data_IF_906001420394
#
_entry.id   IF_906001420394
#
_cell.length_a   1.000
_cell.length_b   1.000
_cell.length_c   1.000
_cell.angle_alpha   90.00
_cell.angle_beta   90.00
_cell.angle_gamma   90.00
#
_symmetry.space_group_name_H-M   'P 1'
#
loop_
_entity.id
_entity.type
_entity.pdbx_description
1 polymer ?
#
# COMPACT_ATOMS: atom_id res chain seq x y z
N UNK A 1 -22.60 32.87 3.02
CA UNK A 1 -21.99 33.19 2.00
C UNK A 1 -21.20 31.68 1.09
N UNK A 2 -22.08 31.10 0.77
CA UNK A 2 -22.83 30.77 -0.88
C UNK A 2 -21.80 30.73 -2.14
N UNK A 3 -21.62 29.65 -2.52
CA UNK A 3 -21.21 29.50 -4.13
C UNK A 3 -20.29 29.88 -4.90
N UNK A 4 -19.93 28.84 -5.40
CA UNK A 4 -19.37 28.71 -6.89
C UNK A 4 -17.74 27.96 -6.95
N UNK A 5 -17.81 26.79 -6.99
CA UNK A 5 -17.21 26.45 -8.10
C UNK A 5 -17.52 24.60 -8.85
N UNK A 6 -18.52 24.33 -9.41
CA UNK A 6 -19.21 23.53 -10.36
C UNK A 6 -18.75 24.36 -11.60
N UNK A 7 -18.52 24.02 -13.03
CA UNK A 7 -18.45 23.62 -14.28
C UNK A 7 -17.15 24.08 -15.26
N UNK A 8 -16.36 23.16 -15.54
CA UNK A 8 -16.07 23.08 -16.92
C UNK A 8 -15.66 21.56 -17.39
N UNK A 9 -16.64 20.85 -17.63
CA UNK A 9 -16.63 19.80 -18.39
C UNK A 9 -17.86 19.84 -19.28
N UNK A 10 -17.52 20.30 -20.59
CA UNK A 10 -18.48 20.67 -21.48
C UNK A 10 -18.30 21.00 -23.21
N UNK A 11 -17.94 19.82 -23.47
CA UNK A 11 -17.07 21.10 -25.24
C UNK A 11 -16.51 19.99 -25.75
N UNK A 12 -17.31 19.15 -26.19
CA UNK A 12 -16.67 18.62 -28.05
C UNK A 12 -17.37 17.21 -28.52
N UNK A 13 -18.92 17.17 -28.49
CA UNK A 13 -19.51 16.60 -29.38
C UNK A 13 -19.68 17.65 -30.76
N UNK A 14 -18.52 17.03 -31.83
CA UNK A 14 -18.91 17.01 -32.66
C UNK A 14 -19.71 16.67 -33.85
N UNK A 15 -20.90 16.89 -34.23
CA UNK A 15 -21.64 15.67 -35.30
C UNK A 15 -20.94 15.46 -36.65
N UNK A 16 -20.90 14.34 -37.13
CA UNK A 16 -20.37 14.34 -38.05
C UNK A 16 -21.45 12.97 -38.88
N UNK A 17 -22.82 13.56 -39.59
CA UNK A 17 -23.66 12.74 -40.05
C UNK A 17 -22.90 12.73 -42.00
N UNK A 18 -22.77 11.19 -42.18
CA UNK A 18 -22.36 11.83 -43.66
C UNK A 18 -22.62 10.43 -44.04
N UNK A 19 -23.67 10.15 -45.11
CA UNK A 19 -22.89 9.08 -46.45
C UNK A 19 -23.99 7.47 -45.38
N UNK A 20 -24.79 7.21 -45.48
CA UNK A 20 -25.33 5.49 -45.80
C UNK A 20 -25.07 5.37 -47.03
N UNK A 21 -24.11 4.57 -47.81
CA UNK A 21 -23.41 3.66 -48.56
C UNK A 21 -24.03 2.35 -48.57
N UNK A 22 -24.81 1.67 -49.17
CA UNK A 22 -25.18 0.48 -49.00
C UNK A 22 -24.48 0.07 -49.72
N UNK A 23 -23.27 -0.83 -49.33
CA UNK A 23 -22.63 -1.63 -50.28
C UNK A 23 -22.77 -3.00 -50.13
N UNK A 24 -23.87 -3.82 -50.63
CA UNK A 24 -23.96 -5.39 -51.07
C UNK A 24 -22.56 -5.89 -50.61
N UNK A 25 -21.87 -6.15 -49.68
CA UNK A 25 -20.56 -7.32 -49.83
C UNK A 25 -20.92 -8.19 -49.87
N UNK A 26 -20.81 -9.14 -50.75
CA UNK A 26 -20.57 -10.76 -50.85
C UNK A 26 -20.04 -11.40 -49.78
N UNK A 27 -20.03 -12.25 -49.44
CA UNK A 27 -19.36 -13.28 -48.02
C UNK A 27 -17.91 -13.27 -48.42
N UNK A 28 -17.13 -12.67 -48.76
CA UNK A 28 -15.68 -12.70 -48.50
C UNK A 28 -14.93 -12.78 -47.28
N UNK A 29 -14.23 -13.09 -47.00
CA UNK A 29 -13.76 -13.66 -45.32
C UNK A 29 -13.01 -11.96 -44.79
N UNK A 30 -13.90 -11.08 -44.77
CA UNK A 30 -13.81 -9.95 -43.96
C UNK A 30 -12.30 -10.29 -42.98
N UNK A 31 -11.17 -9.08 -43.70
CA UNK A 31 -9.89 -8.96 -43.01
C UNK A 31 -10.61 -8.58 -41.04
N UNK A 32 -10.18 -9.42 -40.24
CA UNK A 32 -10.54 -8.85 -38.86
C UNK A 32 -10.09 -7.41 -38.57
N UNK A 33 -11.64 -7.10 -38.39
CA UNK A 33 -11.16 -5.51 -37.69
C UNK A 33 -10.17 -5.15 -36.63
N UNK A 34 -8.95 -4.45 -37.17
CA UNK A 34 -8.27 -3.97 -35.90
C UNK A 34 -8.86 -2.54 -34.98
N UNK A 35 -8.08 -2.90 -33.92
CA UNK A 35 -8.47 -1.58 -33.20
C UNK A 35 -7.43 -1.02 -32.35
N UNK A 36 -7.36 0.34 -32.11
CA UNK A 36 -6.29 1.02 -31.50
C UNK A 36 -6.44 1.33 -30.27
N UNK A 37 -5.72 0.40 -28.87
CA UNK A 37 -5.87 0.14 -27.64
C UNK A 37 -4.82 0.91 -27.29
N UNK A 38 -5.22 2.41 -26.24
CA UNK A 38 -4.18 3.15 -25.51
C UNK A 38 -4.24 2.18 -24.11
N UNK A 39 -3.18 2.32 -23.66
CA UNK A 39 -2.75 1.18 -22.74
C UNK A 39 -2.05 2.20 -21.67
N UNK A 40 -2.12 2.48 -20.50
CA UNK A 40 -2.15 3.87 -20.01
C UNK A 40 -1.91 3.31 -18.15
N UNK A 41 -0.77 3.49 -17.48
CA UNK A 41 -0.72 2.71 -16.09
C UNK A 41 -0.27 4.58 -15.49
N UNK A 42 -0.95 4.44 -14.04
CA UNK A 42 -0.93 6.19 -13.67
C UNK A 42 0.71 5.97 -12.77
N UNK A 43 1.56 6.44 -12.90
CA UNK A 43 2.62 6.85 -11.83
C UNK A 43 2.49 7.72 -10.87
N UNK A 44 2.63 7.53 -9.53
CA UNK A 44 2.49 8.56 -8.65
C UNK A 44 3.52 9.33 -8.85
N UNK A 45 3.65 10.56 -8.64
CA UNK A 45 4.67 11.79 -8.76
C UNK A 45 5.28 11.84 -7.35
N UNK A 46 7.02 11.31 -7.85
CA UNK A 46 8.07 11.51 -6.18
C UNK A 46 7.94 12.85 -4.88
N UNK A 47 7.83 13.84 -5.56
CA UNK A 47 7.63 15.37 -5.35
C UNK A 47 6.53 15.75 -4.49
N UNK A 48 5.70 15.03 -3.87
CA UNK A 48 5.00 15.61 -3.01
C UNK A 48 5.17 14.83 -1.74
N UNK A 49 5.35 15.80 -1.37
CA UNK A 49 5.50 15.58 0.42
C UNK A 49 4.70 14.28 1.08
N UNK A 50 5.12 13.44 1.96
CA UNK A 50 4.51 12.52 2.50
C UNK A 50 3.44 12.39 3.02
N UNK A 51 2.53 13.60 2.86
CA UNK A 51 1.09 13.90 3.63
C UNK A 51 -0.27 13.56 2.62
N UNK A 52 0.03 12.80 1.27
CA UNK A 52 -1.16 12.59 0.60
C UNK A 52 -1.28 11.03 0.15
N UNK A 53 -2.23 10.35 0.55
CA UNK A 53 -1.89 9.13 0.16
C UNK A 53 -1.88 8.96 -1.20
N UNK A 54 -1.73 8.06 -2.07
CA UNK A 54 -1.39 7.99 -3.49
C UNK A 54 -2.84 7.61 -3.44
N UNK A 55 -3.94 8.15 -4.30
CA UNK A 55 -5.02 7.49 -4.46
C UNK A 55 -4.90 6.30 -5.49
N UNK A 56 -3.87 5.79 -6.13
CA UNK A 56 -3.67 5.16 -7.20
C UNK A 56 -2.68 3.72 -6.51
N UNK A 57 -3.18 2.51 -6.38
CA UNK A 57 -2.74 1.54 -5.63
C UNK A 57 -0.86 1.19 -6.26
N UNK A 58 -0.34 1.95 -7.20
CA UNK A 58 0.85 1.74 -7.72
C UNK A 58 1.80 2.32 -6.67
N UNK A 59 2.82 1.52 -5.54
CA UNK A 59 3.78 2.22 -5.14
C UNK A 59 3.99 3.31 -5.50
N UNK A 60 4.81 4.29 -5.04
CA UNK A 60 5.59 5.44 -5.23
C UNK A 60 6.97 5.12 -6.03
N UNK A 61 7.98 4.04 -5.46
CA UNK A 61 8.89 3.30 -6.00
C UNK A 61 8.64 2.84 -7.38
N UNK A 62 7.69 2.41 -7.86
CA UNK A 62 7.50 2.07 -9.20
C UNK A 62 8.19 2.77 -10.13
N UNK A 63 8.96 2.37 -11.61
CA UNK A 63 9.62 2.56 -12.27
C UNK A 63 9.17 2.39 -13.58
N UNK A 64 8.64 1.16 -13.79
CA UNK A 64 8.59 1.10 -15.02
C UNK A 64 7.27 -0.31 -14.73
N UNK A 65 6.12 -0.56 -15.90
CA UNK A 65 5.39 -1.49 -16.10
C UNK A 65 5.54 -1.83 -17.08
N UNK A 66 5.28 -3.38 -16.91
CA UNK A 66 5.41 -4.58 -17.75
C UNK A 66 3.97 -4.56 -18.41
N UNK A 67 3.43 -4.73 -19.53
CA UNK A 67 2.04 -4.85 -19.78
C UNK A 67 1.81 -6.44 -20.79
N UNK A 68 1.57 -7.15 -20.45
CA UNK A 68 1.19 -8.19 -21.02
C UNK A 68 -0.56 -8.40 -21.34
N UNK A 69 -0.06 -8.59 -23.19
CA UNK A 69 -1.71 -9.10 -23.35
C UNK A 69 -1.96 -10.07 -24.08
N UNK A 70 -2.94 -10.89 -23.52
CA UNK A 70 -3.14 -12.43 -23.94
C UNK A 70 -4.38 -12.60 -24.69
N UNK A 71 -4.48 -13.05 -25.76
CA UNK A 71 -5.74 -13.70 -26.47
C UNK A 71 -6.45 -14.67 -25.73
N UNK A 72 -7.97 -15.26 -26.12
CA UNK A 72 -8.69 -16.22 -25.41
C UNK A 72 -8.32 -17.50 -25.76
N UNK A 73 -7.09 -17.91 -26.41
CA UNK A 73 -6.04 -18.89 -25.89
C UNK A 73 -5.25 -18.86 -24.74
N UNK A 74 -5.03 -17.49 -24.46
CA UNK A 74 -3.88 -17.52 -23.16
C UNK A 74 -2.64 -17.57 -23.84
N UNK A 75 -2.27 -16.76 -25.34
CA UNK A 75 -1.31 -16.77 -25.77
C UNK A 75 -0.98 -15.46 -25.89
N UNK A 76 0.69 -15.12 -25.41
CA UNK A 76 1.06 -13.26 -25.36
C UNK A 76 0.76 -12.77 -26.85
N UNK A 77 -0.03 -11.93 -27.13
CA UNK A 77 -0.46 -11.82 -28.75
C UNK A 77 0.52 -10.38 -28.80
N UNK A 78 0.72 -9.42 -27.57
CA UNK A 78 1.17 -8.50 -26.86
C UNK A 78 2.02 -7.74 -25.72
N UNK A 79 3.23 -7.41 -25.82
CA UNK A 79 4.17 -7.05 -24.80
C UNK A 79 4.69 -5.58 -25.14
N UNK A 80 3.91 -4.68 -23.93
CA UNK A 80 4.60 -2.82 -23.67
C UNK A 80 5.56 -2.62 -22.74
N UNK A 81 6.79 -2.15 -22.52
CA UNK A 81 6.93 -1.72 -21.23
C UNK A 81 6.28 -0.16 -21.40
N UNK A 82 5.99 0.54 -20.20
CA UNK A 82 5.63 1.69 -19.65
C UNK A 82 6.44 2.10 -18.59
N UNK A 83 7.22 3.14 -18.74
CA UNK A 83 7.72 4.09 -17.65
C UNK A 83 7.00 5.01 -17.41
N UNK A 84 7.89 5.70 -16.04
CA UNK A 84 6.89 7.04 -15.74
C UNK A 84 7.23 8.10 -16.28
N UNK A 85 8.15 8.36 -17.34
CA UNK A 85 8.38 9.22 -18.15
C UNK A 85 7.28 8.99 -19.42
N UNK A 86 7.37 7.75 -19.84
CA UNK A 86 6.02 7.48 -20.90
C UNK A 86 5.23 6.23 -20.31
N UNK A 87 4.21 6.93 -19.68
CA UNK A 87 3.02 6.51 -18.90
C UNK A 87 2.05 4.75 -19.79
N UNK A 88 2.26 5.75 -21.26
CA UNK A 88 1.07 5.05 -21.97
C UNK A 88 2.22 4.62 -23.21
N UNK A 89 1.32 3.83 -23.81
CA UNK A 89 1.45 3.22 -25.52
C UNK A 89 0.18 2.79 -26.39
N UNK A 90 0.36 3.29 -27.49
CA UNK A 90 -0.66 2.40 -28.10
C UNK A 90 -0.09 1.02 -28.72
N UNK A 91 -1.11 0.19 -29.21
CA UNK A 91 -1.29 -1.27 -29.32
C UNK A 91 -2.12 -1.40 -30.07
N UNK A 92 -1.90 -2.68 -31.55
CA UNK A 92 -3.01 -2.22 -32.23
C UNK A 92 -3.97 -4.22 -32.29
N UNK A 93 -4.69 -4.06 -31.96
CA UNK A 93 -6.16 -5.54 -31.91
C UNK A 93 -6.51 -5.83 -32.69
N UNK A 94 -6.66 -6.96 -32.93
CA UNK A 94 -8.01 -7.54 -33.86
C UNK A 94 -8.99 -7.25 -32.53
N UNK A 95 -10.36 -7.27 -33.43
CA UNK A 95 -11.54 -6.94 -32.11
C UNK A 95 -12.11 -8.33 -31.87
N UNK A 96 -11.72 -8.19 -30.52
CA UNK A 96 -11.85 -9.34 -29.09
C UNK A 96 -11.65 -9.26 -27.75
N UNK A 97 -11.65 -10.71 -27.05
CA UNK A 97 -11.88 -10.32 -25.75
C UNK A 97 -10.18 -10.86 -25.32
N UNK A 98 -9.82 -9.94 -24.29
CA UNK A 98 -8.66 -9.86 -24.90
C UNK A 98 -7.69 -9.97 -22.84
N UNK A 99 -6.99 -10.65 -22.15
CA UNK A 99 -6.29 -9.87 -20.99
C UNK A 99 -5.50 -9.54 -20.96
N UNK A 100 -5.26 -8.46 -20.50
CA UNK A 100 -4.17 -7.21 -19.94
C UNK A 100 -3.85 -7.95 -18.42
N UNK A 101 -2.67 -8.11 -18.52
CA UNK A 101 -1.52 -8.36 -17.47
C UNK A 101 -0.92 -7.03 -17.36
N UNK A 102 -0.39 -6.38 -16.04
CA UNK A 102 0.40 -5.62 -15.41
C UNK A 102 1.21 -6.39 -14.56
N UNK A 103 2.72 -6.30 -14.68
CA UNK A 103 3.64 -5.72 -13.39
C UNK A 103 4.52 -4.93 -13.58
N UNK A 104 3.89 -3.98 -12.40
CA UNK A 104 4.42 -2.86 -11.79
C UNK A 104 6.34 -3.22 -11.43
N UNK A 105 7.05 -2.74 -11.80
CA UNK A 105 8.31 -2.79 -11.19
C UNK A 105 9.03 -1.34 -10.13
N UNK A 106 9.87 -1.74 -9.30
CA UNK A 106 10.77 -0.74 -8.84
C UNK A 106 11.99 -0.42 -9.85
N UNK A 107 12.87 0.21 -8.80
CA UNK A 107 14.42 0.89 -9.86
C UNK A 107 15.52 -0.51 -9.92
N UNK A 108 15.05 -1.49 -8.43
CA UNK A 108 15.71 -2.90 -8.45
C UNK A 108 14.98 -4.32 -9.48
N UNK A 109 14.11 -3.99 -9.96
CA UNK A 109 12.88 -4.69 -11.06
C UNK A 109 12.81 -5.48 -9.79
N UNK A 110 12.23 -5.67 -8.54
CA UNK A 110 11.20 -5.80 -7.85
C UNK A 110 9.64 -5.78 -7.86
N UNK A 111 8.71 -6.50 -8.22
CA UNK A 111 7.60 -6.38 -8.24
C UNK A 111 6.78 -5.77 -7.56
N UNK A 112 6.06 -4.51 -7.50
CA UNK A 112 5.52 -3.56 -6.58
C UNK A 112 3.95 -3.38 -6.33
N UNK A 113 3.46 -4.20 -7.69
CA UNK A 113 1.88 -3.88 -7.89
C UNK A 113 1.84 -4.57 -9.03
N UNK A 114 0.66 -5.22 -9.19
CA UNK A 114 0.70 -6.35 -10.16
C UNK A 114 -1.60 -5.89 -10.24
N UNK A 115 -1.74 -6.36 -11.44
CA UNK A 115 -3.16 -6.78 -11.79
C UNK A 115 -3.45 -7.14 -13.14
N UNK A 116 -4.44 -7.98 -13.11
CA UNK A 116 -4.94 -8.94 -14.45
C UNK A 116 -6.51 -8.50 -14.81
N UNK A 117 -7.04 -8.48 -15.43
CA UNK A 117 -8.23 -8.25 -15.93
C UNK A 117 -8.26 -7.85 -17.41
N UNK A 118 -10.02 -8.71 -17.97
CA UNK A 118 -9.98 -9.12 -18.79
C UNK A 118 -11.31 -7.72 -20.01
N UNK A 119 -10.27 -7.25 -21.25
CA UNK A 119 -11.33 -6.43 -21.61
C UNK A 119 -11.69 -6.92 -23.25
N UNK A 120 -12.85 -6.34 -24.03
CA UNK A 120 -13.43 -6.85 -24.68
C UNK A 120 -13.73 -5.43 -25.53
N UNK A 121 -12.54 -5.82 -27.00
CA UNK A 121 -11.98 -4.48 -27.68
C UNK A 121 -12.97 -4.64 -29.19
N UNK A 122 -13.42 -3.37 -28.95
CA UNK A 122 -14.61 -3.88 -30.34
C UNK A 122 -13.94 -2.38 -30.90
N UNK A 123 -13.43 -1.76 -30.89
CA UNK A 123 -13.25 0.02 -31.13
C UNK A 123 -11.98 0.43 -30.48
N UNK A 124 -11.43 1.70 -31.28
CA UNK A 124 -10.49 1.91 -30.56
C UNK A 124 -10.46 2.48 -29.51
N UNK A 125 -9.74 2.45 -27.86
CA UNK A 125 -10.20 2.17 -27.12
C UNK A 125 -9.00 2.70 -25.63
N UNK A 126 -9.57 2.83 -24.89
CA UNK A 126 -8.94 3.79 -23.81
C UNK A 126 -8.41 2.94 -22.95
N UNK A 127 -7.47 2.42 -22.34
CA UNK A 127 -7.33 1.70 -20.93
C UNK A 127 -6.62 1.93 -19.86
N UNK A 128 -7.14 2.64 -18.85
CA UNK A 128 -6.27 3.28 -17.45
C UNK A 128 -6.31 1.95 -16.53
N UNK A 129 -5.32 1.56 -16.48
CA UNK A 129 -4.82 0.43 -15.98
C UNK A 129 -4.54 0.53 -14.38
N UNK A 130 -5.02 0.40 -13.46
CA UNK A 130 -4.70 0.78 -12.48
C UNK A 130 -4.29 -0.69 -11.25
N UNK A 131 -2.99 -0.91 -11.39
CA UNK A 131 -2.44 -2.37 -10.67
C UNK A 131 -2.47 -1.91 -9.12
N UNK A 132 -2.99 -2.82 -7.93
CA UNK A 132 -2.80 -3.28 -7.20
C UNK A 132 -1.51 -3.38 -6.14
N UNK A 133 -0.98 -2.38 -5.47
CA UNK A 133 -0.09 -2.54 -4.08
C UNK A 133 0.78 -4.10 -3.96
N UNK A 134 1.66 -4.78 -3.87
CA UNK A 134 2.27 -5.81 -3.05
C UNK A 134 2.27 -5.73 -1.70
N UNK A 135 2.01 -6.63 -0.85
CA UNK A 135 2.09 -6.20 0.66
C UNK A 135 3.76 -6.92 0.17
N UNK A 136 4.79 -5.85 1.35
CA UNK A 136 5.56 -6.26 1.62
C UNK A 136 5.71 -6.32 3.11
N UNK A 137 5.89 -5.74 3.93
CA UNK A 137 6.23 -5.82 5.33
C UNK A 137 5.05 -5.02 6.05
N UNK A 138 4.72 -5.18 7.60
CA UNK A 138 4.20 -4.43 8.22
C UNK A 138 4.83 -4.50 9.70
N UNK A 139 4.51 -3.33 10.18
CA UNK A 139 4.69 -3.29 11.86
C UNK A 139 4.05 -2.05 12.65
N UNK A 140 3.57 -2.02 13.75
CA UNK A 140 3.19 -1.24 14.51
C UNK A 140 4.36 -0.83 15.34
N UNK A 141 4.13 0.61 15.53
CA UNK A 141 5.17 1.98 16.46
C UNK A 141 3.87 2.42 17.11
N UNK A 142 4.64 2.65 18.66
CA UNK A 142 4.19 3.69 19.65
C UNK A 142 5.21 4.06 20.23
N UNK A 143 4.74 4.89 20.80
CA UNK A 143 5.50 6.22 21.81
C UNK A 143 5.40 5.75 23.50
N UNK A 144 5.12 4.97 24.16
CA UNK A 144 5.09 4.51 25.53
C UNK A 144 4.91 3.22 25.48
N UNK A 145 5.61 2.81 26.76
CA UNK A 145 5.55 1.12 27.33
C UNK A 145 4.43 0.74 28.42
N UNK A 146 4.26 2.23 28.72
CA UNK A 146 3.18 1.63 30.11
C UNK A 146 1.87 3.47 30.29
N UNK A 147 1.02 2.59 30.20
CA UNK A 147 -0.11 3.15 30.50
C UNK A 147 -1.08 3.08 31.76
N UNK A 148 -1.24 4.31 32.38
CA UNK A 148 -2.05 4.34 33.62
C UNK A 148 -3.73 4.33 33.45
N UNK A 149 -4.43 3.41 34.10
CA UNK A 149 -6.06 3.51 34.01
C UNK A 149 -6.37 4.93 33.35
N UNK A 150 -7.39 4.80 31.87
CA UNK A 150 -7.37 5.79 31.55
C UNK A 150 -7.01 6.78 30.82
N UNK A 151 -5.56 6.66 30.91
CA UNK A 151 -5.00 7.23 29.58
C UNK A 151 -4.79 6.10 28.32
N UNK A 152 -4.66 7.42 27.34
CA UNK A 152 -4.71 6.45 25.55
C UNK A 152 -3.60 6.73 24.96
N UNK A 153 -3.30 5.66 24.34
CA UNK A 153 -2.00 5.88 23.08
C UNK A 153 -2.89 5.67 21.79
N UNK A 154 -1.62 5.92 21.07
CA UNK A 154 -1.88 5.89 19.30
C UNK A 154 -0.67 4.66 18.95
N UNK A 155 -1.39 3.83 18.35
CA UNK A 155 -0.04 3.15 17.62
C UNK A 155 -0.71 3.28 16.32
N UNK A 156 0.36 3.46 15.24
CA UNK A 156 1.33 3.66 13.73
C UNK A 156 0.99 2.22 13.31
N UNK A 157 0.25 2.38 12.27
CA UNK A 157 0.66 1.11 11.62
C UNK A 157 1.58 1.72 10.02
N UNK A 158 2.47 0.82 10.01
CA UNK A 158 3.14 0.86 8.54
C UNK A 158 3.12 -0.20 8.00
N UNK A 159 2.82 0.24 6.92
CA UNK A 159 2.50 -1.30 5.33
C UNK A 159 3.50 -0.62 4.25
N UNK A 160 3.86 -1.87 4.09
CA UNK A 160 5.24 -1.51 2.98
C UNK A 160 5.33 -2.31 2.14
N UNK A 161 5.89 -2.39 0.70
CA UNK A 161 5.92 -2.73 -0.34
C UNK A 161 7.16 -3.60 -0.12
N UNK A 162 7.15 -4.51 -0.61
CA UNK A 162 8.26 -5.72 -0.91
C UNK A 162 9.56 -5.39 -0.86
N UNK A 163 10.33 -5.73 -0.23
CA UNK A 163 12.45 -5.20 -0.03
C UNK A 163 13.18 -5.36 -1.27
N UNK A 164 13.86 -4.53 -1.70
CA UNK A 164 14.32 -4.06 -2.69
C UNK A 164 14.54 -3.11 -3.20
N UNK A 165 12.75 -2.34 -2.77
CA UNK A 165 12.70 -0.81 -2.93
C UNK A 165 13.54 -0.17 -2.01
N UNK A 166 14.09 0.88 -2.65
CA UNK A 166 14.63 2.18 -2.19
C UNK A 166 14.48 2.44 -0.54
N UNK A 167 15.18 2.68 0.08
CA UNK A 167 15.19 2.52 1.53
C UNK A 167 14.28 3.78 2.39
N UNK A 168 13.49 4.31 1.48
CA UNK A 168 12.44 5.23 1.57
C UNK A 168 11.19 4.33 1.82
N UNK A 169 11.18 3.38 2.38
CA UNK A 169 9.47 3.09 2.58
C UNK A 169 8.76 3.48 2.28
N UNK A 170 7.84 4.08 1.49
CA UNK A 170 6.55 4.20 1.45
C UNK A 170 5.38 3.71 1.87
N UNK A 171 4.35 4.84 2.74
CA UNK A 171 2.88 3.64 3.12
C UNK A 171 2.57 3.39 2.20
N UNK A 172 1.65 2.14 2.10
CA UNK A 172 0.77 1.73 1.41
C UNK A 172 -0.28 2.18 1.83
N UNK A 173 -1.48 1.84 1.19
CA UNK A 173 -3.19 2.08 2.04
C UNK A 173 -3.52 0.81 0.57
N UNK A 174 -3.31 0.15 -0.21
CA UNK A 174 -4.11 -0.74 -1.12
C UNK A 174 -4.20 -2.04 -0.20
N UNK A 175 -4.50 -2.08 1.32
CA UNK A 175 -5.02 -2.81 1.81
C UNK A 175 -5.61 -2.95 2.96
N UNK A 176 -6.11 -4.25 3.71
CA UNK A 176 -7.60 -4.06 4.63
C UNK A 176 -6.62 -4.32 5.77
N UNK A 177 -6.86 -3.88 7.29
CA UNK A 177 -6.62 -3.92 8.39
C UNK A 177 -7.66 -4.30 9.73
N UNK A 178 -7.26 -5.00 10.19
CA UNK A 178 -8.46 -5.14 11.35
C UNK A 178 -7.06 -5.62 13.12
N UNK A 179 -7.66 -4.73 14.31
CA UNK A 179 -7.08 -4.78 15.57
C UNK A 179 -7.71 -5.22 16.49
N UNK A 180 -6.82 -6.36 17.46
CA UNK A 180 -7.39 -6.47 18.30
C UNK A 180 -6.58 -6.53 19.73
N UNK A 181 -6.77 -5.80 20.88
CA UNK A 181 -5.98 -6.14 22.17
C UNK A 181 -5.52 -7.25 22.80
N UNK A 182 -4.62 -7.79 23.52
CA UNK A 182 -4.58 -9.03 24.19
C UNK A 182 -3.35 -9.18 24.75
N UNK A 183 -3.43 -10.07 25.27
CA UNK A 183 -1.86 -10.86 26.04
C UNK A 183 -1.53 -12.03 25.40
N UNK A 184 -0.09 -11.75 25.65
CA UNK A 184 0.44 -13.13 25.08
C UNK A 184 1.93 -13.48 26.19
N UNK A 185 1.84 -14.79 26.20
CA UNK A 185 2.86 -15.06 27.06
C UNK A 185 4.30 -16.03 25.92
N UNK A 186 4.13 -16.52 24.77
CA UNK A 186 5.26 -16.93 24.06
C UNK A 186 5.53 -15.99 23.11
N UNK A 187 6.92 -15.97 23.03
CA UNK A 187 7.52 -14.52 22.43
C UNK A 187 7.10 -14.68 21.16
N UNK A 188 6.36 -15.10 20.17
CA UNK A 188 5.76 -15.19 19.08
C UNK A 188 4.80 -14.52 18.92
N UNK A 189 3.50 -14.42 20.43
CA UNK A 189 2.74 -14.08 20.78
C UNK A 189 1.45 -15.68 19.51
N UNK A 190 2.14 -16.64 19.47
CA UNK A 190 1.27 -17.54 18.86
C UNK A 190 -0.06 -17.81 20.25
N UNK A 191 -0.33 -17.92 21.27
CA UNK A 191 -0.52 -17.79 22.38
C UNK A 191 -1.76 -16.48 22.23
N UNK A 192 -1.89 -15.61 21.75
CA UNK A 192 -2.53 -14.10 21.70
C UNK A 192 -4.31 -14.64 21.91
N UNK A 193 -4.33 -14.24 23.55
CA UNK A 193 -5.83 -13.97 23.66
C UNK A 193 -6.20 -12.81 23.66
N UNK A 194 -7.32 -12.40 23.86
CA UNK A 194 -8.19 -11.22 24.23
C UNK A 194 -8.06 -11.11 25.57
N UNK A 195 -8.59 -9.79 25.81
CA UNK A 195 -8.13 -9.25 27.37
C UNK A 195 -9.23 -7.89 27.38
N UNK A 196 -9.31 -7.80 28.36
CA UNK A 196 -10.55 -6.65 28.90
C UNK A 196 -9.25 -5.53 29.49
N UNK A 197 -7.82 -5.55 29.50
CA UNK A 197 -7.21 -4.73 30.51
C UNK A 197 -7.07 -3.35 29.49
N UNK A 198 -7.29 -3.68 28.33
CA UNK A 198 -7.08 -2.37 27.02
C UNK A 198 -8.73 -1.91 26.16
N UNK A 199 -8.98 -1.19 26.25
CA UNK A 199 -10.45 -1.27 24.95
C UNK A 199 -9.81 -0.56 23.51
N UNK A 200 -10.21 -1.21 22.43
CA UNK A 200 -9.73 -0.13 21.09
C UNK A 200 -10.98 0.96 21.23
N UNK A 201 -10.25 2.31 21.02
CA UNK A 201 -11.22 3.36 21.23
C UNK A 201 -11.65 4.17 20.01
N UNK A 202 -10.82 3.79 18.40
CA UNK A 202 -10.61 4.07 17.19
C UNK A 202 -9.59 3.38 16.54
N UNK A 203 -10.20 2.90 15.62
CA UNK A 203 -9.70 2.11 13.95
C UNK A 203 -8.97 2.70 13.07
N UNK A 204 -8.49 2.62 12.34
CA UNK A 204 -7.86 3.47 11.24
C UNK A 204 -6.58 2.41 9.97
N UNK A 205 -6.92 3.15 9.14
CA UNK A 205 -6.01 1.80 8.29
C UNK A 205 -4.70 2.10 8.65
N UNK A 206 -4.17 3.33 8.66
CA UNK A 206 -2.92 3.72 9.46
C UNK A 206 -2.71 3.72 10.67
N UNK A 207 -3.40 2.63 11.61
CA UNK A 207 -3.40 2.91 13.06
C UNK A 207 -4.64 2.70 13.63
N UNK A 208 -4.21 2.76 15.04
CA UNK A 208 -5.35 2.28 16.37
C UNK A 208 -5.28 3.17 17.58
N UNK A 209 -6.00 3.60 18.00
CA UNK A 209 -5.98 4.07 19.39
C UNK A 209 -7.04 3.35 20.80
N UNK A 210 -6.11 3.05 21.40
CA UNK A 210 -6.53 2.22 22.91
C UNK A 210 -5.99 3.06 24.01
N UNK A 211 -6.77 2.76 24.64
CA UNK A 211 -7.48 2.98 26.01
C UNK A 211 -7.43 2.22 27.46
N UNK A 212 -6.10 2.39 28.53
CA UNK A 212 -6.00 1.58 29.08
C UNK A 212 -7.28 1.49 30.52
N UNK A 213 -7.88 0.39 30.38
CA UNK A 213 -8.59 -0.36 31.84
C UNK A 213 -8.03 -0.46 33.12
N UNK A 214 -9.06 0.15 34.37
CA UNK A 214 -8.49 -0.51 35.53
C UNK A 214 -8.02 -1.86 35.35
N UNK A 215 -6.96 -2.25 35.99
CA UNK A 215 -6.45 -3.98 36.39
C UNK A 215 -6.27 -3.75 37.86
N UNK A 216 -6.26 -5.09 38.34
CA UNK A 216 -5.59 -5.17 39.77
C UNK A 216 -4.17 -5.61 40.04
N UNK A 217 -3.74 -5.54 38.68
CA UNK A 217 -2.05 -5.66 38.84
C UNK A 217 -1.48 -5.13 37.50
N UNK A 218 -0.57 -5.07 37.54
CA UNK A 218 0.52 -4.80 36.36
C UNK A 218 0.26 -5.97 35.02
N UNK A 219 -0.31 -5.22 34.24
CA UNK A 219 -0.81 -6.32 32.93
C UNK A 219 -0.12 -6.06 31.54
N UNK A 220 0.90 -6.95 30.97
CA UNK A 220 1.22 -6.54 29.66
C UNK A 220 0.24 -7.18 28.80
N UNK A 221 0.33 -6.32 27.61
CA UNK A 221 -0.44 -6.15 26.32
C UNK A 221 0.20 -6.12 25.62
N UNK A 222 -0.35 -6.92 24.26
CA UNK A 222 -0.02 -6.44 22.86
C UNK A 222 -1.18 -5.98 22.16
N UNK A 223 -1.03 -5.23 20.85
CA UNK A 223 -2.21 -4.90 19.93
C UNK A 223 -1.52 -5.85 18.72
N UNK A 224 -2.49 -6.18 18.20
CA UNK A 224 -2.55 -7.63 17.26
C UNK A 224 -2.84 -6.45 15.95
N UNK A 225 -2.06 -6.34 14.66
CA UNK A 225 -2.66 -5.65 13.31
C UNK A 225 -2.88 -7.30 12.59
N UNK A 226 -3.53 -7.30 11.61
CA UNK A 226 -4.09 -8.36 10.73
C UNK A 226 -4.19 -8.05 9.44
N UNK A 227 -3.58 -7.81 8.20
CA UNK A 227 -3.33 -6.82 7.53
C UNK A 227 -3.50 -8.02 5.93
N UNK A 228 -4.52 -7.51 5.22
CA UNK A 228 -4.72 -8.42 4.26
C UNK A 228 -4.56 -7.71 3.15
N UNK A 229 -3.99 -8.15 1.94
CA UNK A 229 -3.83 -7.18 0.44
C UNK A 229 -3.14 -8.66 -0.41
N UNK A 230 -2.70 -7.82 -1.57
CA UNK A 230 -2.44 -8.96 -2.64
C UNK A 230 -1.05 -9.20 -1.88
N UNK A 231 -0.09 -10.29 -2.02
CA UNK A 231 0.68 -10.46 -1.59
C UNK A 231 1.72 -11.17 -2.69
N UNK A 232 2.94 -11.26 -3.06
CA UNK A 232 3.88 -11.38 -3.86
C UNK A 232 3.49 -12.75 -4.47
N UNK A 233 4.09 -12.96 -5.48
CA UNK A 233 4.03 -14.24 -6.54
C UNK A 233 4.40 -15.72 -5.88
N UNK A 234 3.85 -16.31 -5.87
CA UNK A 234 4.21 -17.73 -5.13
C UNK A 234 5.26 -18.35 -5.88
N UNK A 235 5.17 -18.18 -6.96
CA UNK A 235 6.16 -18.85 -8.07
C UNK A 235 6.16 -17.94 -9.17
N UNK A 236 7.73 -17.72 -10.13
CA UNK A 236 7.54 -17.57 -11.82
C UNK A 236 6.64 -17.84 -12.37
N UNK A 237 5.90 -16.26 -12.71
CA UNK A 237 4.71 -16.94 -13.70
C UNK A 237 3.30 -17.35 -12.90
N UNK A 238 3.02 -17.66 -11.99
CA UNK A 238 1.88 -17.79 -11.16
C UNK A 238 1.19 -15.98 -10.99
N UNK A 239 0.23 -16.08 -11.08
CA UNK A 239 -1.31 -15.18 -10.36
C UNK A 239 -0.54 -14.37 -8.91
N UNK A 240 -0.23 -13.52 -8.34
CA UNK A 240 -0.03 -12.70 -6.63
C UNK A 240 -1.41 -13.48 -6.00
N UNK A 241 -1.34 -13.91 -5.07
CA UNK A 241 -2.32 -14.30 -4.27
C UNK A 241 -3.04 -13.15 -3.25
N UNK A 242 -4.07 -13.17 -2.25
CA UNK A 242 -4.23 -12.43 -1.29
C UNK A 242 -3.44 -13.09 -0.40
N UNK A 243 -2.98 -12.45 0.51
CA UNK A 243 -2.04 -12.69 1.52
C UNK A 243 -2.65 -12.39 3.23
N UNK A 244 -2.12 -12.48 4.23
CA UNK A 244 -2.40 -11.99 5.34
C UNK A 244 -1.17 -12.07 6.04
N UNK A 245 -0.86 -10.63 6.59
CA UNK A 245 0.31 -10.64 7.72
C UNK A 245 -0.49 -10.27 9.00
N UNK A 246 0.23 -10.73 9.65
CA UNK A 246 -0.21 -10.78 11.65
C UNK A 246 0.94 -9.71 12.28
N UNK A 247 0.77 -9.06 12.88
CA UNK A 247 2.03 -8.43 13.20
C UNK A 247 1.35 -7.87 14.61
N UNK A 248 2.47 -7.79 15.55
CA UNK A 248 1.89 -7.55 17.02
C UNK A 248 3.33 -6.36 17.76
N UNK A 249 2.46 -5.30 18.17
CA UNK A 249 3.30 -4.03 18.74
C UNK A 249 4.25 -4.99 19.82
N UNK A 250 5.33 -4.13 20.13
CA UNK A 250 5.94 -3.93 21.38
C UNK A 250 5.04 -4.13 22.83
N UNK A 251 5.71 -4.97 23.71
CA UNK A 251 4.95 -4.85 25.19
C UNK A 251 4.59 -3.42 25.65
N UNK A 252 3.42 -3.36 26.07
CA UNK A 252 2.85 -2.51 26.70
C UNK A 252 1.98 -2.83 27.68
N UNK A 253 2.49 -1.83 29.04
CA UNK A 253 2.05 -2.50 30.23
C UNK A 253 1.08 -1.43 30.66
N UNK A 254 -0.03 -2.12 30.86
CA UNK A 254 -1.21 -1.12 31.67
C UNK A 254 -1.16 -1.49 33.36
N UNK A 255 -0.80 -0.05 34.17
CA UNK A 255 -0.87 -0.16 35.34
C UNK A 255 -1.66 -0.80 35.90
N UNK A 256 -1.25 -0.74 37.54
CA UNK A 256 -2.61 -0.84 38.26
C UNK A 256 -3.16 0.20 39.18
N UNK A 257 -1.93 0.85 39.41
CA UNK A 257 -2.37 2.28 39.80
C UNK A 257 -1.52 3.41 38.85
N UNK A 258 -1.73 4.47 39.11
CA UNK A 258 -1.18 5.42 38.41
C UNK A 258 0.61 5.39 38.83
N UNK A 259 1.22 5.46 38.01
CA UNK A 259 2.86 5.45 38.55
C UNK A 259 3.28 6.62 38.48
N UNK A 260 4.22 6.71 39.44
CA UNK A 260 4.89 8.10 40.05
C UNK A 260 6.22 8.15 38.58
N UNK A 261 5.87 7.82 38.03
CA UNK A 261 7.22 8.02 37.01
C UNK A 261 7.14 9.19 35.84
N UNK A 262 7.93 9.87 35.90
CA UNK A 262 8.13 10.82 34.81
C UNK A 262 8.10 9.86 33.53
N UNK A 263 7.07 9.51 32.72
CA UNK A 263 7.26 8.81 31.44
C UNK A 263 8.13 9.88 30.64
N UNK A 264 9.20 9.59 30.06
CA UNK A 264 9.90 10.14 28.67
C UNK A 264 9.29 9.31 27.53
N UNK A 265 8.47 9.87 26.91
CA UNK A 265 7.90 10.03 25.89
C UNK A 265 9.14 10.14 24.57
N UNK A 266 9.59 9.09 23.98
CA UNK A 266 10.28 9.17 22.70
C UNK A 266 9.19 9.42 21.49
N UNK A 267 8.87 10.60 20.40
CA UNK A 267 8.41 10.16 19.28
C UNK A 267 9.33 10.49 18.40
N UNK A 268 10.01 8.80 17.82
CA UNK A 268 10.33 8.13 17.28
C UNK A 268 9.82 8.40 15.98
N UNK A 269 9.40 9.45 15.20
CA UNK A 269 8.19 9.29 13.75
C UNK A 269 9.39 9.96 12.74
N UNK A 270 10.17 9.27 12.00
CA UNK A 270 9.48 7.98 11.43
C UNK A 270 10.98 7.19 12.28
N UNK A 271 10.59 5.52 12.25
CA UNK A 271 11.00 4.70 13.42
C UNK A 271 12.88 4.75 13.07
N UNK A 272 13.29 5.39 12.50
CA UNK A 272 14.66 5.51 12.40
C UNK A 272 15.16 7.22 12.90
N UNK A 273 16.48 7.16 14.01
CA UNK A 273 16.89 8.23 13.87
C UNK A 273 18.31 7.99 12.72
N UNK A 274 17.73 9.48 11.88
CA UNK A 274 18.73 9.65 11.19
C UNK A 274 20.02 10.97 11.71
N UNK A 275 21.38 9.64 12.43
CA UNK A 275 22.17 10.92 12.71
C UNK A 275 22.60 11.82 11.91
N UNK A 276 23.03 13.19 12.72
CA UNK A 276 23.47 14.20 12.20
C UNK A 276 24.25 13.99 10.59
N UNK A 277 24.57 14.33 9.81
CA UNK A 277 25.75 14.13 8.27
C UNK A 277 27.24 14.35 9.25
N UNK A 278 27.26 15.08 10.71
CA UNK A 278 28.97 15.47 11.17
C UNK A 278 28.84 14.26 12.47
N UNK A 279 27.51 13.02 12.45
CA UNK A 279 28.06 11.77 13.12
C UNK A 279 29.23 10.86 13.07
N UNK A 280 30.08 10.45 13.22
CA UNK A 280 30.93 9.73 12.61
C UNK A 280 30.12 7.90 12.39
N UNK A 281 28.87 7.98 13.00
CA UNK A 281 27.69 6.82 12.65
C UNK A 281 26.87 7.46 11.88
N UNK A 282 27.12 8.22 10.68
CA UNK A 282 26.01 8.78 9.63
C UNK A 282 25.72 7.74 8.87
N UNK A 283 24.51 7.22 8.19
CA UNK A 283 24.69 6.14 7.58
C UNK A 283 24.34 4.59 8.34
N UNK A 284 24.64 4.55 9.80
CA UNK A 284 24.34 3.08 10.54
C UNK A 284 23.15 3.36 10.69
N UNK A 285 22.48 2.15 10.69
CA UNK A 285 21.15 1.26 10.92
C UNK A 285 21.31 1.31 12.33
N UNK A 286 20.68 2.07 12.77
CA UNK A 286 20.49 1.42 14.37
C UNK A 286 19.95 0.43 14.51
N UNK A 287 19.71 -1.08 14.94
CA UNK A 287 18.48 -1.69 14.67
C UNK A 287 17.65 -1.33 15.91
N UNK A 288 16.32 -0.96 15.72
CA UNK A 288 15.19 -0.64 17.40
C UNK A 288 15.13 -1.91 17.92
N UNK A 289 15.58 -3.26 18.07
CA UNK A 289 15.41 -3.76 18.85
C UNK A 289 17.22 -3.49 20.36
N UNK A 290 17.92 -3.22 19.99
CA UNK A 290 18.80 -2.74 20.93
C UNK A 290 18.30 -1.56 22.10
N UNK A 291 18.43 -1.83 23.41
CA UNK A 291 18.00 -1.07 24.15
C UNK A 291 19.04 0.41 24.40
N UNK A 292 18.26 1.43 24.29
CA UNK A 292 19.10 2.28 23.95
C UNK A 292 19.14 3.17 25.42
N UNK A 293 20.36 3.18 26.29
CA UNK A 293 20.48 3.58 27.40
C UNK A 293 20.62 5.20 27.66
N UNK A 294 19.90 5.85 27.81
CA UNK A 294 19.89 7.37 27.65
C UNK A 294 20.54 7.79 29.38
N UNK A 295 21.46 8.36 30.11
CA UNK A 295 22.04 8.98 30.71
C UNK A 295 21.21 10.10 30.84
N UNK A 296 20.12 10.26 31.68
CA UNK A 296 19.92 11.86 32.15
C UNK A 296 20.78 12.21 32.88
N UNK A 297 21.31 13.27 33.00
CA UNK A 297 22.19 13.80 33.98
C UNK A 297 21.01 15.02 34.40
N UNK A 298 20.47 14.92 35.64
CA UNK A 298 19.90 16.15 36.46
C UNK A 298 21.08 17.20 36.55
N UNK A 299 20.89 18.47 36.02
CA UNK A 299 21.38 19.58 36.53
C UNK A 299 20.60 19.90 37.34
N UNK A 300 21.10 20.16 38.80
CA UNK A 300 20.89 20.71 40.25
C UNK A 300 20.29 22.49 39.86
#
# INVERSE_FOLDING_TARGET
MRNRLALLIAGALALLLGACNTQTQAPGGGAAQKSKVTVSVAFPQRDLAPQGLSPQGVPRSAESAEVKVYDSQNQVVNTVTLTRDNPGAIIVLENGNYTFEVSVKNANGTEVAWKKEVHDIQSDTYLLLVPKAILGEAWLSHNAFVLNPGETMNLRLWVVEPEGSEPNYFPLDDYEVTYAVGTCSAQDCSDFAPTTAATIVSEQKTGVKIAANNVSQNTTIYVRATVTGLGPRPSPGADPQITTLVRYSQAITVAASPSSGVGVALDLNPPWVYLDSDSPSYGAQVPLHQPVTFRGGAQD
#
